data_IF_681572461365
#
_entry.id   IF_681572461365
#
_cell.length_a   1.000
_cell.length_b   1.000
_cell.length_c   1.000
_cell.angle_alpha   90.00
_cell.angle_beta   90.00
_cell.angle_gamma   90.00
#
_symmetry.space_group_name_H-M   'P 1'
#
loop_
_entity.id
_entity.type
_entity.pdbx_description
1 polymer ?
#
# COMPACT_ATOMS: atom_id res chain seq x y z
N UNK A 1 10.43 -11.06 -3.03
CA UNK A 1 9.68 -10.82 -4.43
C UNK A 1 8.59 -9.98 -3.58
N UNK A 2 7.60 -9.66 -4.25
CA UNK A 2 6.20 -9.25 -3.84
C UNK A 2 5.30 -9.76 -4.48
N UNK A 3 4.12 -9.65 -3.70
CA UNK A 3 2.97 -10.45 -4.15
C UNK A 3 1.93 -9.34 -3.63
N UNK A 4 0.61 -8.87 -4.94
CA UNK A 4 -0.78 -7.87 -4.44
C UNK A 4 -1.88 -8.70 -5.00
N UNK A 5 -2.50 -8.05 -4.55
CA UNK A 5 -4.20 -9.05 -5.14
C UNK A 5 -5.14 -7.69 -4.90
N UNK A 6 -6.24 -8.02 -5.38
CA UNK A 6 -7.81 -7.61 -5.30
C UNK A 6 -8.67 -8.50 -5.11
N UNK A 7 -9.89 -8.29 -4.25
CA UNK A 7 -10.53 -9.10 -4.31
C UNK A 7 -11.90 -8.43 -4.52
N UNK A 8 -12.75 -8.69 -5.33
CA UNK A 8 -13.82 -7.73 -5.88
C UNK A 8 -14.99 -8.28 -5.66
N UNK A 9 -15.80 -7.98 -4.35
CA UNK A 9 -16.89 -8.71 -3.32
C UNK A 9 -18.21 -7.65 -4.32
N UNK A 10 -19.18 -7.76 -3.63
CA UNK A 10 -20.77 -7.14 -4.32
C UNK A 10 -20.68 -5.58 -2.74
N UNK A 11 -20.73 -5.80 -1.31
CA UNK A 11 -20.51 -4.92 -0.92
C UNK A 11 -19.15 -4.37 -0.84
N UNK A 12 -17.87 -5.02 -0.99
CA UNK A 12 -16.40 -4.37 -0.52
C UNK A 12 -15.59 -5.18 -1.63
N UNK A 13 -14.45 -4.43 -1.32
CA UNK A 13 -13.16 -4.60 -1.94
C UNK A 13 -11.83 -4.60 -1.20
N UNK A 14 -11.47 -6.08 -1.35
CA UNK A 14 -10.84 -6.27 -0.16
C UNK A 14 -9.26 -6.51 -1.23
N UNK A 15 -8.02 -5.61 -0.67
CA UNK A 15 -7.01 -5.34 -1.17
C UNK A 15 -5.88 -5.90 -0.32
N UNK A 16 -4.79 -6.87 -0.99
CA UNK A 16 -3.75 -7.75 -0.12
C UNK A 16 -2.28 -7.40 -0.82
N UNK A 17 -1.12 -6.81 0.00
CA UNK A 17 0.16 -6.88 -0.33
C UNK A 17 1.26 -8.05 0.43
N UNK A 18 2.14 -8.65 0.13
CA UNK A 18 2.89 -9.02 0.46
C UNK A 18 4.50 -8.78 0.36
N UNK A 19 5.01 -8.05 1.25
CA UNK A 19 6.31 -7.67 1.22
C UNK A 19 7.13 -9.05 1.90
N UNK A 20 7.92 -9.29 1.03
CA UNK A 20 9.07 -10.38 1.29
C UNK A 20 10.60 -9.52 1.11
N UNK A 21 10.50 -9.10 2.24
CA UNK A 21 11.88 -8.25 2.64
C UNK A 21 12.27 -8.56 4.17
N UNK A 22 13.56 -8.72 4.24
CA UNK A 22 14.00 -8.45 5.92
C UNK A 22 13.83 -6.94 6.39
N UNK A 23 13.21 -6.91 7.75
CA UNK A 23 13.66 -6.01 8.57
C UNK A 23 13.04 -4.73 7.80
N UNK A 24 11.79 -4.72 7.37
CA UNK A 24 11.73 -3.35 6.69
C UNK A 24 10.39 -2.89 7.89
N UNK A 25 10.70 -1.72 8.41
CA UNK A 25 9.73 -1.02 9.07
C UNK A 25 8.49 -0.32 8.46
N UNK A 26 7.53 -0.70 8.67
CA UNK A 26 6.16 -0.22 7.79
C UNK A 26 5.47 0.60 9.02
N UNK A 27 5.01 1.85 8.42
CA UNK A 27 4.18 2.46 8.97
C UNK A 27 2.81 2.72 8.44
N UNK A 28 2.05 2.70 8.77
CA UNK A 28 0.28 2.94 8.18
C UNK A 28 0.14 4.76 8.75
N UNK A 29 -0.45 5.32 8.12
CA UNK A 29 -1.08 6.70 8.15
C UNK A 29 -1.94 7.08 6.88
N UNK A 30 -2.94 7.45 7.45
CA UNK A 30 -4.43 8.06 6.71
C UNK A 30 -3.70 9.72 6.92
N UNK A 31 -4.47 10.05 5.38
CA UNK A 31 -4.49 11.68 4.93
C UNK A 31 -5.46 12.19 4.96
N UNK A 32 -6.35 12.79 5.10
CA UNK A 32 -7.47 13.83 4.16
C UNK A 32 -7.10 15.15 3.32
N UNK A 33 -7.78 15.07 2.24
CA UNK A 33 -7.09 15.59 1.30
C UNK A 33 -9.10 15.95 0.83
N UNK A 34 -9.31 17.08 0.29
CA UNK A 34 -10.23 17.70 -0.58
C UNK A 34 -11.21 16.65 -0.31
N UNK A 35 -12.20 16.49 1.01
CA UNK A 35 -12.47 16.00 1.52
C UNK A 35 -12.91 13.81 1.32
N UNK A 36 -11.28 13.71 0.81
CA UNK A 36 -11.13 12.15 0.37
C UNK A 36 -9.86 11.86 1.65
N UNK A 37 -10.26 10.78 1.64
CA UNK A 37 -9.36 9.78 2.79
C UNK A 37 -8.12 8.95 1.51
N UNK A 38 -6.85 9.05 2.07
CA UNK A 38 -6.35 8.19 1.49
C UNK A 38 -5.50 7.37 2.88
N UNK A 39 -5.29 5.93 2.38
CA UNK A 39 -4.92 5.23 4.04
C UNK A 39 -3.39 4.67 2.95
N UNK A 40 -2.65 4.64 3.66
CA UNK A 40 -1.19 4.16 2.49
C UNK A 40 -0.28 3.45 4.19
N UNK A 41 0.84 2.81 2.86
CA UNK A 41 1.96 1.92 4.11
C UNK A 41 3.18 2.37 3.48
N UNK A 42 3.77 2.99 4.18
CA UNK A 42 5.38 3.56 3.73
C UNK A 42 6.00 2.58 4.83
N UNK A 43 7.04 2.11 3.62
CA UNK A 43 8.23 1.72 4.33
C UNK A 43 9.35 2.46 4.63
N UNK A 44 10.39 1.90 5.45
CA UNK A 44 11.85 2.71 5.94
C UNK A 44 12.70 2.28 4.76
N UNK A 45 13.18 2.75 4.19
CA UNK A 45 14.30 2.56 3.40
C UNK A 45 15.28 3.39 2.80
N UNK A 46 16.41 3.35 3.05
CA UNK A 46 17.82 4.23 3.18
C UNK A 46 17.36 5.22 4.08
N UNK A 47 16.75 4.98 5.42
CA UNK A 47 16.72 6.30 6.51
C UNK A 47 15.60 7.19 5.94
N UNK A 48 14.69 6.68 4.97
CA UNK A 48 13.21 7.13 4.43
C UNK A 48 12.60 6.72 4.72
N UNK A 49 11.00 7.08 5.10
CA UNK A 49 9.51 6.56 4.74
C UNK A 49 9.49 6.96 3.71
N UNK A 50 9.20 6.08 2.86
CA UNK A 50 8.31 6.02 1.34
C UNK A 50 7.31 5.61 0.95
N UNK A 51 6.33 5.91 1.01
CA UNK A 51 5.32 5.48 0.31
C UNK A 51 5.31 4.06 -0.65
N UNK A 52 5.08 3.29 -0.40
CA UNK A 52 4.87 2.03 -0.61
C UNK A 52 3.99 1.23 -1.82
N UNK A 53 2.45 2.03 -0.91
CA UNK A 53 0.93 1.12 -1.35
C UNK A 53 -0.09 2.04 -0.68
N UNK A 54 -1.33 1.69 -1.39
CA UNK A 54 -2.01 3.14 -0.95
C UNK A 54 -3.29 2.79 -1.45
N UNK A 55 -4.46 3.68 -0.91
CA UNK A 55 -5.58 3.51 -1.53
C UNK A 55 -6.51 4.39 -1.47
N UNK A 56 -7.24 5.27 -1.90
CA UNK A 56 -8.02 6.10 -1.25
C UNK A 56 -9.78 5.82 -1.77
N UNK A 57 -10.23 7.16 -0.71
CA UNK A 57 -12.00 6.86 -0.77
C UNK A 57 -12.48 6.34 -1.67
N UNK A 58 -12.18 6.47 -2.98
CA UNK A 58 -12.81 6.56 -4.16
C UNK A 58 -12.44 4.75 -4.94
N UNK A 59 -11.65 4.00 -4.21
CA UNK A 59 -11.14 2.60 -4.64
C UNK A 59 -10.32 2.39 -5.16
N UNK A 60 -9.51 3.47 -5.53
CA UNK A 60 -8.19 3.26 -6.36
C UNK A 60 -7.27 2.75 -5.65
N UNK A 61 -6.39 1.53 -5.90
CA UNK A 61 -5.13 0.88 -4.96
C UNK A 61 -4.17 0.82 -5.85
N UNK A 62 -2.77 1.80 -5.42
CA UNK A 62 -1.67 1.80 -6.09
C UNK A 62 -0.53 0.60 -5.20
N UNK A 63 0.30 0.30 -5.93
CA UNK A 63 1.59 -0.39 -5.04
C UNK A 63 2.46 -0.51 -5.84
N UNK A 64 3.70 -0.42 -5.11
CA UNK A 64 5.28 -0.56 -5.93
C UNK A 64 5.17 -2.16 -5.78
N UNK A 65 5.99 -2.43 -6.62
CA UNK A 65 6.62 -4.01 -6.43
C UNK A 65 8.10 -4.13 -7.43
N UNK A 66 8.97 -4.64 -6.67
CA UNK A 66 10.25 -4.74 -6.97
C UNK A 66 10.42 -6.29 -8.09
N UNK A 67 10.94 -6.10 -9.45
CA UNK A 67 11.02 -7.10 -10.22
C UNK A 67 12.62 -7.77 -10.18
N UNK A 68 12.44 -8.44 -9.88
CA UNK A 68 14.64 -9.01 -9.93
C UNK A 68 14.54 -9.78 -10.74
N UNK A 69 16.00 -9.68 -11.52
CA UNK A 69 16.24 -10.30 -12.92
C UNK A 69 16.74 -11.40 -12.63
#
# INVERSE_FOLDING_TARGET
>A
MCTSFAVYGQEKTVYGMNFDSYDIDLKLKINSYNDKNIFSFSGLIENKYIDVAGVNSDGLFIYTQALEY
#
